data_IF_680684627870
#
_entry.id   IF_680684627870
#
_cell.length_a   1.000
_cell.length_b   1.000
_cell.length_c   1.000
_cell.angle_alpha   90.00
_cell.angle_beta   90.00
_cell.angle_gamma   90.00
#
_symmetry.space_group_name_H-M   'P 1'
#
loop_
_entity.id
_entity.type
_entity.pdbx_description
1 polymer ?
#
# COMPACT_ATOMS: atom_id res chain seq x y z
N UNK A 1 13.80 -41.47 59.49
CA UNK A 1 15.12 -40.38 59.22
C UNK A 1 15.58 -41.35 57.56
N UNK A 2 15.23 -41.18 56.29
CA UNK A 2 15.61 -39.84 55.93
C UNK A 2 16.03 -39.94 54.57
N UNK A 3 15.87 -39.63 53.64
CA UNK A 3 16.28 -39.40 52.33
C UNK A 3 17.57 -39.71 52.02
N UNK A 4 18.32 -40.81 50.80
CA UNK A 4 18.38 -40.19 49.05
C UNK A 4 18.28 -40.84 48.50
N UNK A 5 17.44 -41.19 47.29
CA UNK A 5 17.63 -40.08 46.56
C UNK A 5 19.03 -40.05 45.61
N UNK A 6 19.63 -40.31 44.38
CA UNK A 6 20.57 -40.47 43.74
C UNK A 6 20.15 -40.61 41.92
N UNK A 7 19.83 -39.78 41.44
CA UNK A 7 19.87 -39.16 40.25
C UNK A 7 20.50 -39.01 39.26
N UNK A 8 20.45 -40.23 38.23
CA UNK A 8 21.11 -40.28 37.29
C UNK A 8 20.91 -39.39 35.96
N UNK A 9 21.33 -38.49 35.37
CA UNK A 9 21.10 -37.46 34.68
C UNK A 9 20.50 -38.38 33.23
N UNK A 10 19.57 -38.19 33.19
CA UNK A 10 19.01 -38.18 31.39
C UNK A 10 19.54 -37.06 30.95
N UNK A 11 20.03 -37.40 29.91
CA UNK A 11 21.03 -36.35 28.66
C UNK A 11 19.71 -35.43 28.08
N UNK A 12 19.67 -34.14 28.06
CA UNK A 12 19.37 -33.13 27.31
C UNK A 12 19.60 -33.83 25.89
N UNK A 13 19.09 -34.67 25.00
CA UNK A 13 18.54 -34.93 23.63
C UNK A 13 18.19 -33.92 23.21
N UNK A 14 19.24 -32.75 22.14
CA UNK A 14 19.00 -31.64 21.20
C UNK A 14 18.23 -32.05 20.33
N UNK A 15 16.71 -32.37 20.42
CA UNK A 15 16.46 -32.51 19.47
C UNK A 15 16.25 -30.93 18.75
N UNK A 16 16.77 -30.85 17.25
CA UNK A 16 16.94 -29.43 17.39
C UNK A 16 15.59 -29.02 16.74
N UNK A 17 14.45 -29.12 17.66
CA UNK A 17 12.95 -28.45 17.05
C UNK A 17 13.13 -27.42 16.70
N UNK A 18 12.99 -26.93 15.43
CA UNK A 18 13.21 -25.25 14.96
C UNK A 18 11.89 -24.68 16.06
N UNK A 19 12.41 -23.84 16.00
CA UNK A 19 11.81 -22.87 16.99
C UNK A 19 10.70 -22.10 16.03
N UNK A 20 9.09 -22.13 17.02
CA UNK A 20 8.05 -21.41 16.00
C UNK A 20 8.53 -19.95 15.98
N UNK A 21 8.30 -19.57 14.32
CA UNK A 21 8.30 -18.00 14.24
C UNK A 21 7.74 -17.11 15.39
N UNK A 22 6.55 -17.29 15.81
CA UNK A 22 5.78 -16.71 16.83
C UNK A 22 6.80 -16.67 18.32
N UNK A 23 6.91 -17.93 18.54
CA UNK A 23 7.72 -18.23 20.11
C UNK A 23 9.68 -17.41 19.85
N UNK A 24 9.75 -17.19 18.75
CA UNK A 24 11.39 -16.48 18.01
C UNK A 24 11.41 -14.88 18.75
N UNK A 25 10.02 -14.23 18.17
CA UNK A 25 9.83 -13.08 18.51
C UNK A 25 8.79 -12.57 20.13
N UNK A 26 8.09 -13.29 20.77
CA UNK A 26 7.76 -13.52 21.59
C UNK A 26 6.30 -12.98 21.66
N UNK A 27 5.52 -13.37 20.97
CA UNK A 27 4.19 -12.88 20.58
C UNK A 27 3.54 -13.88 20.87
N UNK A 28 2.01 -13.77 20.67
CA UNK A 28 0.96 -14.46 20.97
C UNK A 28 0.36 -15.28 18.89
N UNK A 29 0.20 -16.43 18.95
CA UNK A 29 -0.36 -16.31 17.29
C UNK A 29 -1.16 -16.10 16.51
N UNK A 30 -1.87 -15.25 17.64
CA UNK A 30 -3.27 -14.09 16.98
C UNK A 30 -2.78 -12.96 17.38
N UNK A 31 -1.59 -12.76 17.48
CA UNK A 31 -0.85 -11.03 17.15
C UNK A 31 -1.26 -10.46 15.93
N UNK A 32 -1.78 -8.83 16.31
CA UNK A 32 -1.71 -8.46 14.80
C UNK A 32 -0.33 -7.84 14.62
N UNK A 33 -0.52 -7.52 13.09
CA UNK A 33 0.63 -6.68 12.52
C UNK A 33 1.69 -5.68 13.14
N UNK A 34 0.86 -5.09 13.97
CA UNK A 34 1.43 -3.91 14.44
C UNK A 34 2.20 -4.48 15.94
N UNK A 35 1.85 -5.43 16.34
CA UNK A 35 2.29 -6.26 17.61
C UNK A 35 3.60 -7.04 17.31
N UNK A 36 3.70 -7.82 16.35
CA UNK A 36 4.82 -8.62 15.40
C UNK A 36 5.83 -7.51 15.01
N UNK A 37 5.59 -6.29 14.71
CA UNK A 37 6.54 -5.32 14.21
C UNK A 37 7.08 -4.49 15.89
N UNK A 38 6.71 -4.35 16.69
CA UNK A 38 6.47 -4.20 17.91
C UNK A 38 7.46 -4.86 18.41
N UNK A 39 7.87 -6.40 18.45
CA UNK A 39 8.14 -7.16 19.10
C UNK A 39 9.51 -7.10 18.47
N UNK A 40 9.33 -7.43 17.06
CA UNK A 40 10.88 -7.49 16.23
C UNK A 40 12.15 -6.12 16.56
N UNK A 41 10.76 -4.82 16.64
CA UNK A 41 11.51 -3.76 17.08
C UNK A 41 12.32 -3.64 18.78
N UNK A 42 11.42 -4.32 19.58
CA UNK A 42 12.24 -4.57 20.47
C UNK A 42 13.63 -5.83 20.73
N UNK A 43 13.18 -7.03 19.98
CA UNK A 43 14.45 -7.84 19.99
C UNK A 43 15.40 -7.52 19.30
N UNK A 44 15.55 -6.10 18.14
CA UNK A 44 16.54 -5.99 17.09
C UNK A 44 17.26 -5.31 18.32
N UNK A 45 16.44 -4.29 19.25
CA UNK A 45 17.14 -3.25 20.00
C UNK A 45 18.03 -4.49 21.21
N UNK A 46 17.59 -5.74 21.42
CA UNK A 46 17.87 -6.34 22.65
C UNK A 46 19.37 -7.09 22.12
N UNK A 47 19.10 -7.46 20.37
CA UNK A 47 20.13 -8.49 19.93
C UNK A 47 21.69 -7.28 19.06
N UNK A 48 21.59 -6.07 19.18
CA UNK A 48 22.42 -4.94 18.34
C UNK A 48 23.45 -5.24 19.24
N UNK A 49 24.56 -5.76 17.96
CA UNK A 49 26.30 -5.93 18.33
C UNK A 49 26.39 -4.68 19.19
N UNK A 50 26.00 -3.12 19.17
CA UNK A 50 26.59 -2.40 20.29
C UNK A 50 25.89 -2.17 21.47
N UNK A 51 25.42 -3.27 21.90
CA UNK A 51 25.10 -3.91 23.06
C UNK A 51 25.28 -5.02 24.21
N UNK A 52 25.82 -6.03 23.16
CA UNK A 52 26.20 -6.97 23.12
C UNK A 52 27.69 -7.39 23.23
N UNK A 53 28.63 -6.74 23.11
CA UNK A 53 30.40 -6.27 23.09
C UNK A 53 30.67 -7.93 22.89
N UNK A 54 30.59 -8.67 24.10
CA UNK A 54 30.91 -9.89 24.61
C UNK A 54 30.24 -11.36 24.06
N UNK A 55 29.46 -10.82 23.20
CA UNK A 55 28.44 -12.43 22.49
C UNK A 55 27.92 -12.00 21.33
N UNK A 56 28.69 -11.30 20.36
CA UNK A 56 28.50 -10.95 18.89
C UNK A 56 27.84 -12.32 17.89
N UNK A 57 28.48 -13.17 18.10
CA UNK A 57 28.29 -14.19 17.38
C UNK A 57 26.84 -15.15 17.46
N UNK A 58 26.64 -14.75 19.28
CA UNK A 58 25.38 -15.67 19.38
C UNK A 58 23.77 -14.72 19.26
N UNK A 59 24.27 -13.49 19.42
CA UNK A 59 23.84 -12.41 19.04
C UNK A 59 23.20 -12.00 17.94
N UNK A 60 24.30 -12.34 16.46
CA UNK A 60 24.08 -12.20 15.43
C UNK A 60 23.32 -13.45 14.73
N UNK A 61 23.50 -14.64 15.18
CA UNK A 61 22.59 -15.81 14.99
C UNK A 61 21.39 -15.24 15.23
N UNK A 62 21.34 -15.20 16.69
CA UNK A 62 19.21 -15.02 17.32
C UNK A 62 18.88 -13.99 16.12
N UNK A 63 19.53 -12.88 15.99
CA UNK A 63 19.03 -11.61 15.10
C UNK A 63 18.96 -12.13 13.87
N UNK A 64 19.66 -12.76 12.69
CA UNK A 64 19.26 -14.00 12.00
C UNK A 64 18.07 -14.26 12.15
N UNK A 65 17.64 -15.50 12.94
CA UNK A 65 16.64 -15.81 12.81
C UNK A 65 14.94 -15.33 13.42
N UNK A 66 15.57 -14.29 14.31
CA UNK A 66 14.59 -13.17 14.50
C UNK A 66 13.83 -12.10 13.23
N UNK A 67 15.18 -12.09 12.56
CA UNK A 67 14.74 -11.16 11.17
C UNK A 67 13.84 -12.44 10.33
N UNK A 68 14.26 -13.61 10.00
CA UNK A 68 13.55 -14.51 9.59
C UNK A 68 12.37 -14.46 9.63
N UNK A 69 11.73 -14.82 11.00
CA UNK A 69 10.87 -15.04 11.97
C UNK A 69 9.98 -13.69 11.46
N UNK A 70 9.82 -12.48 11.40
CA UNK A 70 9.53 -11.54 11.17
C UNK A 70 9.26 -10.72 9.39
N UNK A 71 10.33 -11.88 8.59
CA UNK A 71 9.80 -11.57 7.00
C UNK A 71 9.18 -12.57 6.73
N UNK A 72 8.47 -13.48 7.38
CA UNK A 72 7.59 -14.47 7.29
C UNK A 72 5.93 -14.50 7.70
N UNK A 73 6.50 -13.66 9.08
CA UNK A 73 4.97 -13.29 9.95
C UNK A 73 4.63 -11.77 9.55
N UNK A 74 5.46 -10.84 8.80
CA UNK A 74 4.94 -9.79 8.21
C UNK A 74 4.31 -9.55 6.86
N UNK A 75 4.17 -10.29 6.21
CA UNK A 75 3.12 -10.83 4.64
C UNK A 75 2.52 -11.42 4.80
N UNK A 76 1.14 -10.61 4.89
CA UNK A 76 -0.40 -11.49 5.24
C UNK A 76 -0.25 -13.11 4.34
N UNK A 77 -0.40 -12.85 3.40
CA UNK A 77 0.17 -13.92 2.37
C UNK A 77 1.33 -15.12 2.84
N UNK A 78 2.54 -14.95 3.19
CA UNK A 78 3.52 -15.78 4.15
C UNK A 78 3.20 -16.31 5.66
N UNK A 79 2.60 -15.41 5.52
CA UNK A 79 1.83 -15.73 7.44
C UNK A 79 0.62 -16.97 6.62
N UNK A 80 -0.51 -16.98 6.20
CA UNK A 80 -1.14 -17.95 6.10
C UNK A 80 -0.36 -19.03 5.65
N UNK A 81 0.50 -18.97 4.48
CA UNK A 81 1.59 -20.17 4.26
C UNK A 81 2.00 -20.80 5.69
N UNK A 82 2.69 -19.99 6.69
CA UNK A 82 3.44 -20.66 7.48
C UNK A 82 2.02 -21.24 8.34
N UNK A 83 1.46 -20.61 8.49
CA UNK A 83 0.19 -21.29 9.69
C UNK A 83 -0.11 -22.46 8.48
N UNK A 84 -0.07 -22.56 7.51
CA UNK A 84 -1.12 -23.59 6.69
C UNK A 84 0.17 -25.10 7.19
N UNK A 85 1.50 -24.83 6.95
CA UNK A 85 2.48 -25.49 6.68
C UNK A 85 3.50 -25.62 8.21
N UNK A 86 3.17 -25.08 9.61
CA UNK A 86 3.65 -24.89 10.40
C UNK A 86 4.05 -26.59 11.25
N UNK A 87 3.29 -26.92 11.23
CA UNK A 87 3.43 -28.61 11.51
C UNK A 87 4.36 -29.43 10.96
N UNK A 88 4.53 -29.24 9.39
CA UNK A 88 5.18 -29.76 8.41
C UNK A 88 6.95 -29.28 9.01
N UNK A 89 6.98 -27.55 9.05
CA UNK A 89 8.27 -27.23 9.05
C UNK A 89 8.88 -27.35 10.51
N UNK A 90 7.96 -27.47 11.59
CA UNK A 90 8.14 -27.41 13.01
C UNK A 90 8.61 -29.02 13.71
N UNK A 91 7.79 -29.66 13.18
CA UNK A 91 8.28 -31.15 13.33
C UNK A 91 9.33 -31.85 12.54
N UNK A 92 10.59 -31.01 11.95
CA UNK A 92 11.28 -31.34 11.95
C UNK A 92 11.84 -32.54 11.62
N UNK A 93 11.48 -33.34 10.99
CA UNK A 93 11.79 -34.73 11.10
C UNK A 93 13.03 -35.20 10.36
N UNK A 94 14.22 -34.84 10.72
CA UNK A 94 15.19 -35.50 10.34
C UNK A 94 16.13 -36.74 10.97
N UNK A 95 14.99 -37.57 11.11
CA UNK A 95 15.05 -39.02 11.54
C UNK A 95 14.73 -39.48 10.24
N UNK A 96 15.48 -40.85 9.27
CA UNK A 96 15.27 -41.50 8.32
C UNK A 96 14.04 -41.43 8.32
N UNK A 97 12.73 -40.78 8.39
CA UNK A 97 11.25 -41.07 7.76
C UNK A 97 11.86 -42.03 6.67
N UNK A 98 11.09 -43.00 6.04
CA UNK A 98 11.10 -43.17 4.95
C UNK A 98 10.84 -42.24 3.89
N UNK A 99 12.38 -41.31 3.27
CA UNK A 99 12.54 -41.80 1.96
C UNK A 99 12.47 -43.41 1.62
N UNK A 100 10.93 -43.54 1.07
CA UNK A 100 10.76 -44.31 0.45
C UNK A 100 11.43 -43.71 -1.16
N UNK A 101 12.47 -44.14 -1.18
CA UNK A 101 13.01 -43.90 -2.43
C UNK A 101 12.00 -44.77 -3.69
N UNK A 102 11.15 -43.45 -3.61
CA UNK A 102 9.62 -43.85 -4.27
C UNK A 102 10.58 -43.68 -5.92
N UNK A 103 10.98 -44.28 -6.54
CA UNK A 103 11.67 -43.93 -8.06
C UNK A 103 10.68 -44.25 -8.46
N UNK A 104 9.87 -43.67 -9.04
CA UNK A 104 8.93 -44.27 -10.87
C UNK A 104 9.88 -43.85 -11.10
N UNK A 105 10.47 -45.24 -11.85
CA UNK A 105 10.85 -45.43 -13.45
C UNK A 105 12.74 -44.88 -13.28
N UNK A 106 12.88 -45.55 -12.43
CA UNK A 106 14.09 -44.14 -12.57
C UNK A 106 14.89 -43.10 -11.99
N UNK A 107 13.81 -41.84 -11.60
CA UNK A 107 13.86 -40.90 -11.39
C UNK A 107 13.16 -40.46 -9.83
N UNK A 108 13.86 -40.10 -8.68
CA UNK A 108 13.55 -39.84 -7.53
C UNK A 108 12.72 -38.62 -8.02
N UNK A 109 11.40 -39.02 -6.74
CA UNK A 109 9.84 -38.35 -7.15
C UNK A 109 10.09 -37.14 -6.03
N UNK A 110 10.27 -35.41 -6.91
CA UNK A 110 10.27 -34.47 -5.68
C UNK A 110 8.92 -35.06 -5.00
N UNK A 111 8.68 -35.31 -3.44
CA UNK A 111 7.34 -34.94 -2.77
C UNK A 111 6.62 -33.40 -2.59
N UNK A 112 5.58 -33.06 -2.38
CA UNK A 112 5.03 -31.98 -1.96
C UNK A 112 5.72 -31.32 -0.41
N UNK A 113 5.73 -32.50 0.08
CA UNK A 113 6.21 -31.83 1.20
C UNK A 113 7.95 -31.52 1.48
N UNK A 114 8.60 -32.34 0.34
CA UNK A 114 10.21 -31.78 -0.01
C UNK A 114 10.49 -30.22 -0.18
N UNK A 115 9.32 -29.59 -1.06
CA UNK A 115 9.17 -28.71 -1.56
C UNK A 115 9.15 -27.46 -0.59
N UNK A 116 7.89 -27.79 0.44
CA UNK A 116 7.81 -27.05 1.27
C UNK A 116 8.55 -26.74 2.09
N UNK A 117 9.52 -27.85 2.43
CA UNK A 117 10.58 -27.59 3.63
C UNK A 117 11.94 -27.11 2.84
N UNK A 118 12.23 -27.26 1.62
CA UNK A 118 13.34 -26.43 0.62
C UNK A 118 12.61 -25.23 1.15
N UNK A 119 11.45 -24.74 0.71
CA UNK A 119 10.91 -23.24 0.79
C UNK A 119 11.35 -22.50 2.30
N UNK A 120 11.31 -23.71 3.16
CA UNK A 120 11.50 -23.10 4.89
C UNK A 120 13.11 -23.11 4.86
N UNK A 121 13.89 -23.72 3.97
CA UNK A 121 15.25 -23.46 4.62
C UNK A 121 15.98 -22.14 3.62
N UNK A 122 14.84 -21.75 2.54
CA UNK A 122 15.06 -20.35 2.27
C UNK A 122 15.33 -19.04 3.42
N UNK A 123 16.01 -18.68 4.15
CA UNK A 123 16.38 -17.45 5.04
C UNK A 123 17.09 -16.25 4.18
N UNK A 124 17.17 -15.34 4.78
CA UNK A 124 18.29 -14.11 4.81
C UNK A 124 19.46 -14.69 4.78
N UNK A 125 19.65 -15.48 5.24
CA UNK A 125 20.75 -16.17 5.69
C UNK A 125 21.61 -16.83 4.25
N UNK A 126 20.94 -17.04 3.40
CA UNK A 126 21.43 -17.75 2.25
C UNK A 126 22.25 -17.08 1.18
N UNK A 127 23.05 -16.81 0.70
CA UNK A 127 24.15 -16.16 -0.29
C UNK A 127 22.94 -16.04 -1.27
N UNK A 128 22.81 -15.05 -2.20
CA UNK A 128 22.04 -14.91 -3.68
C UNK A 128 23.25 -15.44 -4.61
N UNK A 129 24.03 -16.63 -4.82
CA UNK A 129 24.86 -16.86 -5.76
C UNK A 129 24.55 -18.16 -6.51
N UNK A 130 25.45 -18.72 -7.56
CA UNK A 130 25.27 -19.49 -8.50
C UNK A 130 25.47 -21.26 -7.70
N UNK A 131 26.74 -20.86 -6.29
CA UNK A 131 27.01 -21.84 -5.82
C UNK A 131 26.01 -22.49 -5.86
N UNK A 132 26.13 -24.35 -5.36
CA UNK A 132 25.46 -25.46 -5.49
C UNK A 132 24.74 -25.21 -4.13
N UNK A 133 24.78 -24.60 -3.13
CA UNK A 133 24.54 -24.09 -1.85
C UNK A 133 23.87 -22.58 -1.60
N UNK A 134 23.95 -22.13 -2.85
CA UNK A 134 23.94 -20.36 -2.84
C UNK A 134 22.05 -20.66 -3.85
N UNK A 135 21.57 -19.70 -3.45
CA UNK A 135 20.06 -19.60 -3.60
C UNK A 135 19.97 -19.92 -5.41
N UNK A 136 20.25 -19.90 -5.96
CA UNK A 136 20.12 -20.12 -7.54
C UNK A 136 20.58 -21.72 -7.80
N UNK A 137 21.34 -21.81 -7.58
CA UNK A 137 21.88 -23.33 -7.47
C UNK A 137 20.82 -24.02 -7.25
N UNK A 138 20.47 -23.99 -5.63
CA UNK A 138 19.46 -24.96 -5.13
C UNK A 138 18.03 -24.67 -6.35
N UNK A 139 18.24 -24.00 -6.90
CA UNK A 139 16.52 -23.68 -7.51
C UNK A 139 16.57 -24.43 -8.74
N UNK A 140 18.22 -24.15 -9.62
CA UNK A 140 18.19 -24.89 -10.79
C UNK A 140 18.36 -26.20 -10.33
N UNK A 141 18.74 -26.70 -9.80
CA UNK A 141 18.75 -28.45 -9.57
C UNK A 141 17.40 -28.33 -8.96
N UNK A 142 16.85 -28.46 -8.12
CA UNK A 142 15.05 -28.67 -8.29
C UNK A 142 14.05 -28.65 -9.18
N UNK A 143 14.13 -27.35 -9.99
CA UNK A 143 13.51 -27.50 -11.37
C UNK A 143 14.25 -28.25 -12.67
N UNK A 144 15.23 -28.46 -12.58
CA UNK A 144 16.05 -29.23 -13.38
C UNK A 144 15.18 -30.62 -13.53
N UNK A 145 15.59 -31.13 -11.89
CA UNK A 145 15.00 -32.73 -11.46
C UNK A 145 13.29 -32.62 -11.54
N UNK A 146 12.54 -31.15 -11.32
CA UNK A 146 11.35 -31.03 -11.69
C UNK A 146 10.86 -31.42 -13.49
N UNK A 147 11.73 -30.84 -13.81
CA UNK A 147 11.39 -31.25 -15.40
C UNK A 147 11.44 -32.54 -15.92
N UNK A 148 12.76 -32.85 -15.61
CA UNK A 148 13.15 -33.94 -15.96
C UNK A 148 12.22 -35.07 -15.26
N UNK A 149 11.59 -34.72 -14.00
CA UNK A 149 10.21 -35.98 -13.73
C UNK A 149 8.94 -35.81 -14.46
N UNK A 150 9.04 -34.67 -15.05
CA UNK A 150 7.66 -34.19 -16.17
C UNK A 150 8.17 -35.33 -17.54
N UNK A 151 9.07 -34.92 -18.11
CA UNK A 151 9.68 -35.64 -19.51
C UNK A 151 9.82 -37.01 -18.93
N UNK A 152 9.95 -37.38 -17.97
CA UNK A 152 9.90 -38.99 -17.61
C UNK A 152 8.38 -39.33 -17.59
N UNK A 153 7.48 -38.87 -17.02
CA UNK A 153 5.96 -38.92 -17.00
C UNK A 153 5.59 -38.70 -18.44
N UNK A 154 6.25 -37.75 -18.94
CA UNK A 154 5.61 -38.19 -20.34
C UNK A 154 5.54 -38.75 -20.97
N UNK A 155 6.96 -39.16 -21.51
CA UNK A 155 7.47 -40.16 -22.39
C UNK A 155 6.70 -41.83 -22.59
N UNK A 156 5.98 -41.51 -21.61
CA UNK A 156 5.25 -42.84 -21.46
C UNK A 156 3.64 -42.81 -21.58
N UNK A 157 3.18 -41.40 -21.80
CA UNK A 157 1.65 -40.95 -21.85
C UNK A 157 1.73 -40.61 -23.28
N UNK A 158 2.21 -40.28 -24.04
CA UNK A 158 2.16 -39.90 -25.11
C UNK A 158 1.27 -38.86 -25.58
N UNK A 159 1.64 -37.59 -24.72
CA UNK A 159 0.72 -35.96 -24.72
C UNK A 159 2.16 -35.30 -25.71
N UNK A 160 1.50 -34.26 -25.48
CA UNK A 160 2.39 -32.79 -26.45
C UNK A 160 3.35 -32.36 -25.78
N UNK A 161 4.73 -32.63 -25.92
CA UNK A 161 6.00 -32.32 -25.11
C UNK A 161 6.29 -30.47 -24.83
N UNK A 162 5.67 -30.39 -23.14
CA UNK A 162 5.86 -28.86 -22.81
C UNK A 162 7.48 -28.94 -22.42
N UNK A 163 7.78 -27.84 -23.69
CA UNK A 163 9.72 -27.68 -23.07
C UNK A 163 9.76 -26.76 -21.58
N UNK A 164 9.88 -26.95 -20.72
CA UNK A 164 10.46 -27.01 -19.57
C UNK A 164 11.51 -26.10 -19.84
N UNK A 165 11.42 -24.05 -19.68
CA UNK A 165 12.78 -23.35 -19.74
C UNK A 165 13.64 -23.32 -18.66
N UNK A 166 14.69 -23.26 -18.30
CA UNK A 166 16.07 -23.83 -17.37
C UNK A 166 15.66 -22.14 -16.35
N UNK A 167 16.22 -22.57 -15.41
CA UNK A 167 15.85 -21.43 -14.34
C UNK A 167 16.67 -20.00 -14.44
N UNK A 168 18.01 -20.64 -14.90
CA UNK A 168 19.51 -19.65 -15.20
C UNK A 168 20.07 -19.25 -14.50
N UNK A 169 21.18 -18.58 -14.36
CA UNK A 169 21.99 -17.36 -13.75
C UNK A 169 21.65 -16.34 -12.91
N UNK A 170 22.53 -16.07 -12.03
CA UNK A 170 22.55 -14.34 -11.46
C UNK A 170 22.54 -13.12 -12.77
N UNK A 171 22.98 -13.02 -13.88
CA UNK A 171 23.24 -12.57 -14.92
C UNK A 171 22.50 -12.61 -15.77
N UNK A 172 21.74 -13.41 -16.11
CA UNK A 172 20.61 -13.56 -17.11
C UNK A 172 19.42 -12.81 -17.46
N UNK A 173 19.32 -12.37 -18.52
CA UNK A 173 17.91 -11.56 -18.91
C UNK A 173 16.79 -11.57 -18.18
N UNK A 174 16.15 -10.42 -18.18
CA UNK A 174 14.70 -10.63 -17.52
C UNK A 174 14.05 -11.39 -18.73
N UNK A 175 14.01 -10.51 -20.23
CA UNK A 175 12.69 -10.77 -21.20
C UNK A 175 13.06 -11.92 -21.53
N UNK A 176 14.72 -12.41 -22.06
CA UNK A 176 14.75 -13.70 -22.26
C UNK A 176 14.60 -15.32 -21.73
N UNK A 177 14.84 -14.75 -20.44
CA UNK A 177 15.07 -16.29 -19.77
C UNK A 177 14.33 -16.01 -18.77
N UNK A 178 14.31 -14.90 -17.61
CA UNK A 178 13.94 -15.00 -16.40
C UNK A 178 12.09 -14.96 -17.01
N UNK A 179 11.11 -14.74 -17.72
CA UNK A 179 10.06 -14.15 -18.15
C UNK A 179 9.29 -15.18 -19.21
N UNK A 180 9.83 -16.08 -20.08
CA UNK A 180 8.98 -17.38 -20.08
C UNK A 180 9.48 -18.37 -19.33
N UNK A 181 10.66 -18.44 -18.50
CA UNK A 181 10.58 -19.29 -17.34
C UNK A 181 9.32 -19.19 -16.03
N UNK A 182 8.77 -17.88 -16.15
CA UNK A 182 7.92 -18.10 -15.10
C UNK A 182 6.60 -18.09 -15.73
N UNK A 183 6.47 -17.37 -16.85
CA UNK A 183 5.06 -17.74 -17.54
C UNK A 183 4.85 -19.13 -17.10
N UNK A 184 5.91 -19.77 -17.69
CA UNK A 184 5.51 -21.76 -17.63
C UNK A 184 5.59 -22.02 -16.21
N UNK A 185 6.06 -21.91 -15.45
CA UNK A 185 5.83 -22.32 -14.03
C UNK A 185 4.80 -22.02 -13.31
N UNK A 186 4.76 -20.44 -13.38
CA UNK A 186 3.19 -19.94 -12.70
C UNK A 186 1.82 -20.58 -13.12
N UNK A 187 1.63 -21.37 -14.40
CA UNK A 187 1.02 -22.11 -14.90
C UNK A 187 0.87 -23.96 -14.77
N UNK A 188 2.18 -23.97 -13.64
CA UNK A 188 2.43 -25.41 -13.73
C UNK A 188 1.42 -26.44 -13.65
N UNK A 189 0.99 -27.26 -14.70
CA UNK A 189 0.19 -28.44 -13.78
C UNK A 189 0.97 -29.84 -14.41
N UNK A 190 1.63 -30.73 -13.09
CA UNK A 190 1.83 -32.18 -13.46
C UNK A 190 0.78 -33.01 -14.34
N UNK A 191 1.98 -33.78 -15.34
CA UNK A 191 0.74 -35.00 -15.76
C UNK A 191 1.27 -36.27 -14.87
N UNK A 192 2.01 -36.32 -14.04
CA UNK A 192 2.30 -37.88 -13.11
C UNK A 192 0.75 -38.16 -12.58
N UNK A 193 1.16 -39.33 -12.72
CA UNK A 193 0.03 -40.44 -12.66
C UNK A 193 -0.30 -40.11 -10.96
N UNK A 194 0.23 -40.00 -10.27
CA UNK A 194 -0.02 -40.34 -8.37
C UNK A 194 -0.21 -41.47 -8.03
N UNK A 195 -0.09 -42.57 -8.79
CA UNK A 195 -0.39 -43.65 -8.46
C UNK A 195 -0.20 -44.77 -7.53
N UNK A 196 1.01 -43.80 -6.74
CA UNK A 196 1.82 -44.27 -5.23
C UNK A 196 1.22 -43.53 -4.38
N UNK A 197 -0.25 -42.48 -4.47
CA UNK A 197 -1.19 -42.39 -3.69
C UNK A 197 -1.93 -42.96 -3.34
N UNK A 198 -2.19 -44.23 -3.93
CA UNK A 198 -3.33 -45.21 -3.33
C UNK A 198 -3.29 -45.86 -2.68
N UNK A 199 -4.22 -45.88 -1.82
CA UNK A 199 -4.29 -46.87 -0.37
C UNK A 199 -4.45 -47.78 -0.42
N UNK A 200 -5.46 -48.09 -1.15
CA UNK A 200 -6.20 -49.38 -1.88
C UNK A 200 -6.23 -49.96 -2.60
N UNK A 201 -5.86 -51.15 -3.02
CA UNK A 201 -5.46 -52.14 -4.32
C UNK A 201 -7.48 -52.20 -4.89
N UNK A 202 -7.28 -51.92 -5.88
CA UNK A 202 -8.56 -52.90 -6.24
C UNK A 202 -8.70 -54.11 -6.61
N UNK A 203 -7.87 -54.96 -6.76
CA UNK A 203 -7.85 -56.62 -6.33
C UNK A 203 -8.31 -57.07 -5.20
N UNK A 204 -8.56 -56.24 -3.77
CA UNK A 204 -9.13 -56.60 -2.65
C UNK A 204 -10.40 -56.44 -2.19
N UNK A 205 -11.03 -55.91 -3.50
CA UNK A 205 -12.71 -55.58 -3.41
C UNK A 205 -13.13 -56.98 -3.75
N UNK A 206 -14.33 -57.48 -2.93
CA UNK A 206 -15.15 -58.27 -2.61
C UNK A 206 -16.52 -58.05 -4.23
N UNK A 207 -16.88 -57.41 -3.99
CA UNK A 207 -17.58 -56.76 -4.90
C UNK A 207 -17.39 -55.82 -5.62
N UNK A 208 -18.23 -55.98 -7.24
CA UNK A 208 -18.15 -55.13 -8.13
C UNK A 208 -18.21 -53.20 -8.03
N UNK A 209 -19.00 -53.06 -6.61
CA UNK A 209 -19.60 -52.36 -5.98
C UNK A 209 -18.72 -51.25 -5.40
N UNK A 210 -18.12 -52.28 -4.37
CA UNK A 210 -16.61 -51.86 -3.62
C UNK A 210 -15.90 -51.67 -4.33
N UNK A 211 -15.22 -52.32 -5.44
CA UNK A 211 -14.51 -51.56 -6.24
C UNK A 211 -14.31 -50.29 -6.65
N UNK A 212 -15.70 -49.91 -7.46
CA UNK A 212 -15.69 -49.11 -8.20
C UNK A 212 -15.71 -47.48 -6.90
N UNK A 213 -16.14 -48.04 -5.75
CA UNK A 213 -16.00 -46.89 -4.59
C UNK A 213 -14.64 -46.76 -4.08
N UNK A 214 -13.90 -47.77 -4.11
CA UNK A 214 -12.28 -48.02 -3.90
C UNK A 214 -11.29 -47.29 -4.93
N UNK A 215 -11.99 -47.08 -6.47
CA UNK A 215 -11.60 -46.40 -7.26
C UNK A 215 -11.86 -45.59 -7.59
N UNK A 216 -13.06 -44.84 -6.76
CA UNK A 216 -13.19 -43.31 -6.53
C UNK A 216 -12.67 -42.79 -5.34
N UNK A 217 -12.36 -43.51 -4.81
CA UNK A 217 -11.48 -43.22 -3.29
C UNK A 217 -10.12 -42.81 -3.80
N UNK A 218 -9.21 -43.95 -4.59
CA UNK A 218 -8.16 -43.62 -4.86
C UNK A 218 -8.24 -42.70 -5.92
N UNK A 219 -8.73 -42.81 -6.71
CA UNK A 219 -9.14 -41.52 -7.59
C UNK A 219 -9.09 -40.36 -6.91
N UNK A 220 -9.80 -39.65 -5.88
CA UNK A 220 -9.99 -38.83 -4.86
C UNK A 220 -8.32 -38.70 -4.23
N UNK A 221 -8.04 -39.34 -3.33
CA UNK A 221 -6.29 -39.60 -3.36
C UNK A 221 -5.05 -39.27 -4.23
N UNK A 222 -5.34 -39.06 -5.23
CA UNK A 222 -4.56 -38.84 -6.17
C UNK A 222 -4.99 -37.28 -6.88
N UNK A 223 -6.10 -36.96 -6.77
CA UNK A 223 -6.25 -35.79 -7.48
C UNK A 223 -6.31 -34.89 -5.92
N UNK A 224 -6.16 -35.19 -4.86
CA UNK A 224 -5.65 -34.40 -3.59
C UNK A 224 -4.33 -34.29 -3.70
N UNK A 225 -3.43 -35.68 -4.23
CA UNK A 225 -1.57 -35.45 -4.40
C UNK A 225 -1.11 -34.75 -5.40
N UNK A 226 -1.64 -34.20 -6.82
CA UNK A 226 -2.00 -33.47 -7.64
C UNK A 226 -2.27 -32.08 -7.17
N UNK A 227 -3.13 -31.95 -6.78
CA UNK A 227 -3.76 -30.56 -6.12
C UNK A 227 -2.32 -29.94 -5.33
N UNK A 228 -2.00 -30.74 -4.21
CA UNK A 228 -0.78 -30.60 -2.65
C UNK A 228 -0.07 -29.80 -3.72
N UNK A 229 0.70 -30.99 -4.94
CA UNK A 229 2.10 -30.65 -5.41
C UNK A 229 1.77 -29.62 -6.71
N UNK A 230 0.84 -29.19 -7.11
CA UNK A 230 1.01 -28.15 -7.85
C UNK A 230 0.55 -26.92 -6.78
N UNK A 231 0.10 -27.14 -6.00
CA UNK A 231 -0.19 -25.64 -4.82
C UNK A 231 1.34 -25.58 -4.72
N UNK A 232 2.07 -26.67 -4.23
CA UNK A 232 3.68 -26.57 -3.50
C UNK A 232 4.41 -26.27 -4.42
N UNK A 233 4.29 -26.68 -5.92
CA UNK A 233 5.11 -26.04 -6.87
C UNK A 233 4.91 -24.53 -7.23
N UNK A 234 3.39 -23.81 -7.05
CA UNK A 234 3.21 -22.82 -7.49
C UNK A 234 3.35 -21.91 -5.97
N UNK A 235 3.45 -22.17 -5.05
CA UNK A 235 3.45 -21.68 -4.20
C UNK A 235 5.60 -21.08 -4.09
N UNK A 236 6.12 -21.99 -4.55
CA UNK A 236 7.84 -22.33 -4.76
C UNK A 236 7.93 -21.27 -5.38
N UNK A 237 7.29 -21.03 -6.56
CA UNK A 237 7.35 -20.13 -7.73
C UNK A 237 6.40 -18.70 -7.39
N UNK A 238 5.91 -18.66 -6.78
CA UNK A 238 5.44 -17.18 -5.80
C UNK A 238 6.47 -16.97 -5.44
N UNK A 239 7.32 -17.69 -4.51
CA UNK A 239 8.23 -17.14 -3.73
C UNK A 239 9.50 -16.82 -3.96
N UNK A 240 10.20 -17.80 -4.84
CA UNK A 240 11.13 -17.14 -5.80
C UNK A 240 11.09 -16.02 -6.35
N UNK A 241 9.43 -15.89 -7.33
CA UNK A 241 9.24 -14.47 -7.71
C UNK A 241 9.13 -13.13 -6.86
N UNK A 242 9.12 -13.65 -5.52
CA UNK A 242 9.24 -11.90 -4.57
C UNK A 242 10.66 -11.97 -4.18
N UNK A 243 11.42 -13.15 -4.58
CA UNK A 243 13.01 -12.71 -3.91
C UNK A 243 14.12 -12.68 -4.92
N UNK A 244 13.58 -13.39 -6.25
CA UNK A 244 14.51 -12.79 -7.12
C UNK A 244 15.31 -11.64 -7.52
N UNK A 245 16.09 -10.85 -7.33
CA UNK A 245 16.44 -9.45 -8.14
C UNK A 245 16.27 -9.01 -9.43
N UNK A 246 16.27 -10.36 -10.31
CA UNK A 246 16.39 -10.34 -11.62
C UNK A 246 14.82 -10.07 -11.86
N UNK A 247 13.36 -10.91 -11.08
CA UNK A 247 12.31 -10.55 -11.54
C UNK A 247 12.02 -9.11 -10.86
N UNK A 248 11.79 -8.22 -12.07
CA UNK A 248 11.17 -7.03 -12.37
C UNK A 248 9.92 -7.10 -11.89
N UNK A 249 9.52 -6.46 -10.78
CA UNK A 249 7.65 -6.27 -10.54
C UNK A 249 6.97 -5.67 -11.46
N UNK A 250 6.70 -6.29 -12.60
CA UNK A 250 5.59 -5.95 -13.27
C UNK A 250 6.52 -4.52 -14.26
N UNK A 251 6.55 -4.95 -15.75
CA UNK A 251 6.51 -3.78 -16.47
C UNK A 251 5.31 -2.58 -16.67
N UNK A 252 4.94 -2.07 -15.78
CA UNK A 252 4.13 -1.40 -15.68
C UNK A 252 5.43 0.21 -15.43
N UNK A 253 5.82 0.63 -16.35
CA UNK A 253 6.55 2.25 -15.18
C UNK A 253 5.83 2.49 -14.79
N UNK A 254 6.07 3.49 -13.66
CA UNK A 254 5.35 4.32 -13.30
C UNK A 254 4.27 5.27 -14.12
N UNK A 255 4.91 5.41 -15.05
CA UNK A 255 4.62 6.06 -16.14
C UNK A 255 2.80 5.91 -16.79
N UNK A 256 2.94 4.02 -16.78
CA UNK A 256 1.69 3.42 -17.30
C UNK A 256 0.73 3.20 -15.89
N UNK A 257 0.84 3.19 -14.89
CA UNK A 257 0.35 3.65 -13.40
C UNK A 257 -0.55 4.86 -13.32
N UNK A 258 0.21 5.94 -13.81
CA UNK A 258 -0.35 6.83 -14.01
C UNK A 258 -1.16 7.17 -15.05
N UNK A 259 -1.37 6.89 -15.88
CA UNK A 259 -1.75 6.09 -17.05
C UNK A 259 -3.33 5.64 -17.06
N UNK A 260 -3.17 4.66 -16.34
CA UNK A 260 -4.65 3.65 -15.87
C UNK A 260 -4.77 4.38 -15.08
N UNK A 261 -4.67 5.27 -13.88
CA UNK A 261 -5.08 6.25 -13.11
C UNK A 261 -5.85 7.42 -13.87
N UNK A 262 -4.78 7.97 -14.67
CA UNK A 262 -5.60 9.09 -15.86
C UNK A 262 -6.89 9.31 -16.76
N UNK A 263 -6.96 7.55 -17.42
CA UNK A 263 -8.10 7.01 -17.94
C UNK A 263 -9.34 6.83 -17.37
N UNK A 264 -8.71 6.30 -15.94
CA UNK A 264 -10.07 6.03 -15.17
C UNK A 264 -10.88 7.25 -14.48
N UNK A 265 -9.67 8.12 -14.12
CA UNK A 265 -10.51 9.55 -14.01
C UNK A 265 -11.13 10.06 -14.69
N UNK A 266 -10.42 10.18 -16.33
CA UNK A 266 -11.08 10.46 -17.16
C UNK A 266 -12.51 10.19 -17.90
N UNK A 267 -12.44 8.86 -17.57
CA UNK A 267 -14.16 7.66 -17.59
C UNK A 267 -15.19 8.30 -16.64
N UNK A 268 -14.58 8.24 -15.10
CA UNK A 268 -15.65 9.06 -14.25
C UNK A 268 -16.04 10.29 -14.23
N UNK A 269 -15.13 10.91 -15.17
CA UNK A 269 -15.28 12.49 -15.35
C UNK A 269 -16.44 12.66 -16.66
N UNK A 270 -16.34 11.34 -17.64
CA UNK A 270 -17.11 11.68 -18.79
C UNK A 270 -18.67 11.10 -18.58
N UNK A 271 -18.51 9.98 -17.38
CA UNK A 271 -19.85 9.15 -17.13
C UNK A 271 -20.73 10.38 -16.09
N UNK A 272 -19.68 11.40 -15.26
CA UNK A 272 -20.34 12.06 -14.53
C UNK A 272 -20.97 13.52 -15.23
N UNK A 273 -20.67 13.81 -16.66
CA UNK A 273 -21.05 14.80 -17.85
C UNK A 273 -21.67 13.93 -18.52
N UNK A 274 -22.07 13.03 -18.35
CA UNK A 274 -23.30 12.11 -19.46
C UNK A 274 -24.26 12.68 -18.85
N UNK A 275 -24.03 12.13 -16.85
CA UNK A 275 -24.98 12.20 -16.06
C UNK A 275 -25.77 12.99 -16.08
N UNK A 276 -24.99 14.25 -15.62
CA UNK A 276 -25.89 15.67 -15.45
C UNK A 276 -26.36 16.24 -16.85
N UNK A 277 -25.72 15.73 -17.91
CA UNK A 277 -26.45 15.87 -19.03
C UNK A 277 -27.90 15.41 -19.26
N UNK A 278 -27.80 14.12 -19.30
CA UNK A 278 -29.34 13.44 -18.76
C UNK A 278 -30.14 14.36 -18.25
N UNK A 279 -29.12 14.91 -17.28
CA UNK A 279 -30.65 15.20 -15.87
C UNK A 279 -30.94 16.62 -16.67
N UNK A 280 -30.08 17.43 -17.14
CA UNK A 280 -30.27 18.44 -18.08
C UNK A 280 -31.58 18.27 -18.89
N UNK A 281 -31.43 17.19 -19.90
CA UNK A 281 -32.37 17.19 -20.92
C UNK A 281 -33.56 16.24 -20.55
N UNK A 282 -33.61 15.82 -18.94
CA UNK A 282 -35.17 15.42 -18.66
C UNK A 282 -35.61 16.93 -17.78
N UNK A 283 -34.45 18.01 -17.58
CA UNK A 283 -35.13 19.56 -16.84
C UNK A 283 -36.07 19.93 -17.85
N UNK A 284 -37.07 19.89 -17.25
CA UNK A 284 -37.98 21.04 -18.20
C UNK A 284 -38.29 22.07 -17.68
N UNK A 285 -38.07 23.23 -18.44
CA UNK A 285 -37.84 24.67 -17.92
C UNK A 285 -39.56 25.19 -17.71
N UNK A 286 -39.66 25.59 -16.58
CA UNK A 286 -41.29 26.00 -16.06
C UNK A 286 -41.55 27.17 -17.14
N UNK A 287 -42.94 26.79 -17.34
CA UNK A 287 -43.46 27.86 -18.72
C UNK A 287 -43.31 29.36 -18.28
N UNK A 288 -43.27 29.77 -17.15
CA UNK A 288 -42.70 31.33 -17.08
C UNK A 288 -41.62 31.71 -17.25
N UNK A 289 -41.06 30.60 -17.32
CA UNK A 289 -39.34 31.00 -17.40
C UNK A 289 -38.89 30.91 -19.12
N UNK A 290 -40.07 30.20 -19.91
CA UNK A 290 -39.52 30.37 -21.60
C UNK A 290 -40.12 31.69 -22.17
N UNK A 291 -39.32 32.35 -22.38
CA UNK A 291 -39.19 33.98 -23.20
C UNK A 291 -40.40 33.27 -24.86
N UNK A 292 -41.24 34.18 -24.33
CA UNK A 292 -42.16 34.13 -25.87
C UNK A 292 -41.10 34.54 -26.90
N UNK A 293 -41.45 33.51 -28.51
CA UNK A 293 -40.66 34.16 -29.23
C UNK A 293 -41.52 35.19 -30.14
N UNK A 294 -40.42 35.64 -30.71
CA UNK A 294 -40.18 37.30 -31.58
C UNK A 294 -41.09 37.25 -32.47
N UNK A 295 -42.47 37.99 -32.76
CA UNK A 295 -43.13 38.27 -33.93
C UNK A 295 -42.87 39.06 -34.80
N UNK A 296 -42.25 39.26 -36.24
CA UNK A 296 -41.64 40.04 -36.95
C UNK A 296 -42.94 41.49 -36.49
N UNK A 297 -42.00 42.81 -36.66
CA UNK A 297 -43.00 44.10 -36.84
C UNK A 297 -42.39 45.08 -35.70
N UNK A 298 -41.18 45.52 -36.06
CA UNK A 298 -40.84 46.92 -35.76
C UNK A 298 -40.93 47.59 -34.58
N UNK A 299 -39.91 47.58 -33.96
CA UNK A 299 -39.81 48.41 -32.61
C UNK A 299 -38.13 48.83 -32.29
N UNK A 300 -38.53 50.61 -32.51
CA UNK A 300 -37.60 51.42 -33.05
C UNK A 300 -36.07 50.97 -31.73
N UNK A 301 -34.96 50.56 -32.63
CA UNK A 301 -34.06 51.43 -31.70
C UNK A 301 -33.65 52.62 -30.92
N UNK A 302 -34.04 52.87 -29.71
CA UNK A 302 -34.16 53.13 -28.50
C UNK A 302 -32.98 53.13 -27.54
N UNK A 303 -31.94 52.83 -27.57
CA UNK A 303 -30.81 52.72 -26.86
C UNK A 303 -31.15 54.04 -26.09
N UNK A 304 -31.68 54.24 -24.86
CA UNK A 304 -31.72 54.95 -23.31
C UNK A 304 -30.50 53.80 -22.74
N UNK A 305 -29.42 54.19 -22.83
CA UNK A 305 -28.25 54.09 -22.20
C UNK A 305 -28.92 54.46 -20.48
N UNK A 306 -29.56 53.53 -19.92
CA UNK A 306 -30.02 54.09 -18.26
C UNK A 306 -28.72 52.81 -18.34
N UNK A 307 -27.73 54.02 -17.27
CA UNK A 307 -26.02 54.14 -16.58
C UNK A 307 -26.77 53.05 -15.39
N UNK A 308 -27.49 51.98 -15.31
CA UNK A 308 -27.11 50.97 -14.04
C UNK A 308 -25.85 50.66 -13.30
N UNK A 309 -25.98 51.31 -12.27
CA UNK A 309 -25.08 51.83 -11.57
C UNK A 309 -24.43 49.92 -10.80
N UNK A 310 -23.36 49.56 -11.36
CA UNK A 310 -22.84 48.18 -11.45
C UNK A 310 -22.26 48.45 -10.34
N UNK A 311 -21.98 47.90 -9.02
CA UNK A 311 -21.48 47.66 -7.86
C UNK A 311 -20.37 46.52 -7.65
N UNK A 312 -19.26 46.85 -7.94
CA UNK A 312 -18.51 45.84 -7.77
C UNK A 312 -17.82 45.36 -6.52
N UNK A 313 -17.63 44.41 -6.11
CA UNK A 313 -16.74 43.99 -4.81
C UNK A 313 -15.47 43.56 -5.00
N UNK A 314 -14.38 44.54 -5.25
CA UNK A 314 -12.85 44.56 -5.35
C UNK A 314 -12.34 42.80 -4.42
N UNK A 315 -12.59 42.99 -3.30
CA UNK A 315 -12.41 41.84 -2.50
C UNK A 315 -12.86 40.36 -3.35
N UNK A 316 -13.80 40.30 -4.22
CA UNK A 316 -14.21 39.03 -4.62
C UNK A 316 -14.43 39.07 -6.23
N UNK A 317 -14.25 39.84 -6.87
CA UNK A 317 -13.96 40.24 -8.05
C UNK A 317 -15.59 39.78 -8.66
N UNK A 318 -16.84 40.55 -8.37
CA UNK A 318 -18.17 40.67 -8.18
C UNK A 318 -18.79 41.31 -8.87
N UNK A 319 -19.69 41.35 -9.59
CA UNK A 319 -20.80 42.64 -10.53
C UNK A 319 -21.83 42.30 -9.81
N UNK A 320 -22.80 43.50 -9.01
CA UNK A 320 -23.94 42.92 -8.91
C UNK A 320 -24.79 44.56 -9.31
N UNK A 321 -26.07 43.89 -9.59
CA UNK A 321 -26.83 44.64 -10.33
C UNK A 321 -28.30 45.34 -9.33
N UNK A 322 -27.43 45.29 -7.75
CA UNK A 322 -28.21 46.02 -7.28
C UNK A 322 -27.59 45.95 -5.39
N UNK A 323 -28.11 47.33 -5.32
CA UNK A 323 -27.20 47.60 -4.09
C UNK A 323 -27.51 46.59 -2.95
N UNK A 324 -28.79 45.78 -2.58
CA UNK A 324 -29.64 45.12 -1.63
C UNK A 324 -28.75 43.83 -1.91
N UNK A 325 -28.28 43.21 -3.09
CA UNK A 325 -27.38 42.26 -3.76
C UNK A 325 -26.01 42.29 -2.93
N UNK A 326 -25.50 43.86 -3.15
CA UNK A 326 -23.97 43.53 -2.66
C UNK A 326 -24.22 43.64 -0.93
N UNK A 327 -25.35 44.18 0.21
CA UNK A 327 -25.19 44.17 1.16
C UNK A 327 -25.26 42.90 1.52
N UNK A 328 -26.03 41.90 0.89
CA UNK A 328 -25.98 40.12 1.03
C UNK A 328 -24.86 40.07 1.04
N UNK A 329 -23.76 40.18 -0.19
CA UNK A 329 -22.80 39.78 -0.77
C UNK A 329 -21.88 40.23 0.92
N UNK A 330 -21.85 41.14 0.94
CA UNK A 330 -20.95 41.61 1.89
C UNK A 330 -21.01 40.66 3.52
N UNK A 331 -22.21 40.58 3.57
CA UNK A 331 -22.80 39.04 5.02
C UNK A 331 -22.43 38.20 4.72
N UNK A 332 -22.19 37.63 3.56
CA UNK A 332 -21.51 36.55 3.22
C UNK A 332 -20.62 35.98 4.09
N UNK A 333 -19.97 34.24 4.67
CA UNK A 333 -18.96 34.04 4.98
C UNK A 333 -17.80 33.77 4.17
N UNK A 334 -18.22 33.70 3.16
CA UNK A 334 -17.04 34.21 1.82
C UNK A 334 -16.19 35.25 1.62
N UNK A 335 -17.23 35.90 1.80
CA UNK A 335 -16.58 37.40 1.44
C UNK A 335 -15.65 38.06 3.01
N UNK A 336 -16.86 37.77 3.80
CA UNK A 336 -16.21 38.25 5.13
C UNK A 336 -14.49 37.26 5.10
N UNK A 337 -14.44 35.92 4.97
CA UNK A 337 -13.21 35.26 4.87
C UNK A 337 -11.74 35.96 3.86
N UNK A 338 -12.16 36.10 2.80
CA UNK A 338 -11.80 36.80 1.92
C UNK A 338 -11.29 38.29 2.19
N UNK A 339 -11.96 39.04 3.38
CA UNK A 339 -11.45 40.75 3.60
C UNK A 339 -10.58 40.35 4.54
N UNK A 340 -10.66 39.04 5.60
CA UNK A 340 -9.83 38.87 6.21
C UNK A 340 -8.46 38.26 6.00
N UNK A 341 -8.55 37.62 4.87
CA UNK A 341 -7.35 37.29 4.03
C UNK A 341 -6.21 38.53 3.66
N UNK A 342 -7.71 39.38 2.58
CA UNK A 342 -6.80 40.34 2.17
C UNK A 342 -6.15 41.78 3.49
N UNK A 343 -6.88 41.71 4.32
CA UNK A 343 -6.48 42.45 5.24
C UNK A 343 -4.93 41.71 6.02
N UNK A 344 -4.78 40.88 5.91
CA UNK A 344 -3.27 40.22 6.66
C UNK A 344 -2.33 40.21 5.53
N UNK A 345 -2.33 40.14 4.31
CA UNK A 345 -1.80 40.25 3.34
C UNK A 345 -1.32 41.80 3.52
N UNK A 346 -2.08 42.64 3.50
CA UNK A 346 -1.89 44.43 3.38
C UNK A 346 -1.28 44.83 4.76
N UNK A 347 -0.96 43.79 6.05
CA UNK A 347 -0.70 44.22 7.15
C UNK A 347 1.04 43.63 7.45
N UNK A 348 1.03 42.61 6.57
CA UNK A 348 2.40 41.90 5.76
C UNK A 348 2.94 42.95 5.09
N UNK A 349 2.30 43.81 3.97
CA UNK A 349 2.87 44.21 2.93
C UNK A 349 3.42 45.28 3.92
N UNK A 350 2.63 46.30 4.86
CA UNK A 350 2.73 47.56 5.26
C UNK A 350 4.01 47.11 6.49
N UNK A 351 4.24 46.00 6.99
CA UNK A 351 5.42 45.88 7.79
C UNK A 351 6.46 45.68 6.81
N UNK A 352 6.66 44.79 5.91
CA UNK A 352 7.77 44.78 4.50
C UNK A 352 8.19 46.14 4.03
N UNK A 353 7.36 47.00 4.17
CA UNK A 353 7.76 48.25 3.67
C UNK A 353 7.94 49.34 4.70
N UNK A 354 7.73 48.87 5.86
CA UNK A 354 7.96 49.47 6.75
C UNK A 354 7.39 51.11 7.03
N UNK A 355 6.24 51.18 6.48
CA UNK A 355 4.78 52.19 6.17
C UNK A 355 4.63 52.46 7.65
N UNK A 356 4.75 51.51 8.77
CA UNK A 356 3.28 51.58 9.98
C UNK A 356 4.42 53.11 10.92
N UNK A 357 5.65 53.04 10.22
CA UNK A 357 6.38 53.93 11.37
C UNK A 357 6.63 55.47 10.85
N UNK A 358 5.97 56.08 11.78
CA UNK A 358 5.80 57.97 12.25
C UNK A 358 7.44 57.78 11.63
N UNK A 359 7.46 58.87 10.43
CA UNK A 359 8.75 59.85 10.43
C UNK A 359 9.19 60.67 11.35
N UNK A 360 9.84 60.27 12.45
CA UNK A 360 10.25 61.06 13.11
C UNK A 360 11.13 62.15 12.78
N UNK A 361 10.45 63.25 12.73
CA UNK A 361 11.42 64.36 11.90
C UNK A 361 12.49 64.47 13.16
N UNK A 362 14.09 64.49 13.02
CA UNK A 362 15.31 64.47 13.45
C UNK A 362 15.32 65.96 13.76
N UNK A 363 15.44 66.51 15.23
CA UNK A 363 15.46 68.06 15.64
C UNK A 363 16.90 68.31 14.54
N UNK A 364 17.13 69.42 14.31
CA UNK A 364 18.02 70.04 13.56
C UNK A 364 18.93 70.49 15.30
N UNK A 365 20.12 69.44 15.27
CA UNK A 365 21.26 70.16 15.94
C UNK A 365 21.82 71.39 15.41
N UNK A 366 22.18 72.53 16.76
CA UNK A 366 22.73 73.62 15.82
C UNK A 366 24.38 73.66 15.24
N UNK A 367 24.05 73.96 14.33
CA UNK A 367 25.39 75.33 13.64
C UNK A 367 24.63 75.55 12.38
N UNK A 368 24.82 77.08 12.47
CA UNK A 368 24.95 78.00 10.76
C UNK A 368 23.56 78.30 10.54
N UNK A 369 22.95 78.95 10.87
CA UNK A 369 22.43 80.88 10.70
C UNK A 369 22.20 80.48 9.07
N UNK A 370 20.80 80.67 8.54
CA UNK A 370 20.72 82.44 7.86
C UNK A 370 19.04 82.54 7.52
N UNK A 371 18.52 83.35 8.58
CA UNK A 371 16.89 84.01 8.28
C UNK A 371 17.10 85.21 7.33
N UNK A 372 15.96 85.35 6.51
CA UNK A 372 15.27 86.65 6.83
C UNK A 372 13.89 86.13 6.06
N UNK A 373 13.29 86.70 7.05
CA UNK A 373 12.29 86.60 7.22
C UNK A 373 10.85 87.92 6.60
N UNK A 374 10.26 87.53 5.88
CA UNK A 374 9.39 88.34 5.08
C UNK A 374 7.99 87.83 4.79
N UNK A 375 7.09 88.62 5.25
CA UNK A 375 5.24 88.17 4.69
C UNK A 375 4.88 87.54 5.56
N UNK A 376 3.82 88.03 6.53
CA UNK A 376 2.85 88.23 7.02
C UNK A 376 1.62 87.21 6.06
N UNK A 377 0.45 85.87 6.63
CA UNK A 377 -0.67 86.82 6.77
C UNK A 377 -1.75 85.80 7.06
N UNK A 378 -2.12 86.03 8.82
CA UNK A 378 -3.17 85.74 9.11
C UNK A 378 -4.29 84.51 8.70
N UNK A 379 -4.85 83.84 9.65
CA UNK A 379 -6.45 83.64 9.82
C UNK A 379 -6.94 82.76 10.80
N UNK A 380 -6.65 83.49 12.18
CA UNK A 380 -7.25 83.24 13.37
C UNK A 380 -8.83 82.29 13.26
N UNK A 381 -9.32 81.34 13.87
CA UNK A 381 -10.45 81.01 13.93
C UNK A 381 -10.21 79.92 14.98
N UNK A 382 -10.42 80.49 15.78
CA UNK A 382 -10.63 79.83 17.43
C UNK A 382 -12.17 79.85 17.77
N UNK A 383 -12.42 78.67 18.70
CA UNK A 383 -13.90 78.54 19.36
C UNK A 383 -14.74 78.24 18.47
N UNK A 384 -15.26 77.11 19.00
CA UNK A 384 -16.05 76.75 20.09
C UNK A 384 -15.79 75.33 20.88
N UNK A 385 -16.12 75.38 22.10
CA UNK A 385 -16.18 74.64 23.03
C UNK A 385 -17.00 73.24 23.59
N UNK A 386 -17.01 72.51 23.96
CA UNK A 386 -17.24 71.64 25.32
C UNK A 386 -19.22 71.72 25.29
N UNK A 387 -19.85 70.50 25.76
CA UNK A 387 -19.62 70.04 27.47
C UNK A 387 -20.72 68.76 27.46
N UNK A 388 -19.80 67.57 27.72
CA UNK A 388 -20.68 66.37 28.18
C UNK A 388 -22.12 66.52 29.60
N UNK A 389 -22.75 65.89 30.01
CA UNK A 389 -23.38 66.13 30.68
C UNK A 389 -24.29 64.96 30.75
N UNK A 390 -24.58 63.88 31.58
CA UNK A 390 -25.62 62.76 32.15
C UNK A 390 -26.52 63.24 32.39
N UNK A 391 -27.67 62.77 32.51
CA UNK A 391 -28.77 62.38 33.41
C UNK A 391 -30.06 61.80 33.23
N UNK A 392 -30.33 60.32 33.09
CA UNK A 392 -31.40 59.76 33.87
C UNK A 392 -33.04 59.93 33.95
N UNK A 393 -33.81 59.04 33.45
CA UNK A 393 -34.89 58.30 34.15
C UNK A 393 -36.55 59.30 34.11
N UNK A 394 -37.25 59.00 33.34
CA UNK A 394 -38.44 58.93 33.57
C UNK A 394 -39.66 58.77 32.69
N UNK A 395 -39.99 57.61 32.23
CA UNK A 395 -41.41 57.49 32.49
C UNK A 395 -42.54 58.07 32.63
N UNK A 396 -43.18 58.22 31.47
CA UNK A 396 -44.71 57.62 31.67
C UNK A 396 -46.00 58.40 30.73
N UNK A 397 -47.09 57.73 29.68
CA UNK A 397 -48.14 58.29 29.46
C UNK A 397 -48.33 58.88 28.52
N UNK A 398 -49.14 59.41 27.79
CA UNK A 398 -50.10 58.50 27.09
C UNK A 398 -50.57 59.13 25.38
N UNK A 399 -51.51 58.33 25.27
CA UNK A 399 -51.70 58.74 23.31
C UNK A 399 -51.73 57.79 22.79
#
# INVERSE_FOLDING_TARGET
>A
MGAQQSSTADAHESNSVKRCYYEVLGVDRHATEEEIKKAYRKKALELHPDRNFGDIERSTAKFAEVQSANEVLSDPQERAWYDAHRDSILRGYDGPVGDSNEFQQNVKITSAGHIVRLMGKFNSSIPMTDAPDGFYGILQTLFAQLAKEEEAAHDWGGFEFLDYPEFGSVHDDYENVVKPFYRRWINFTTKKTFSWRDQYRTSDAPDRRTRRLIEKENQRLRDEGIREFNDAVRALVAFVRKRDPRYIPNSQTEADRLKILRDAAAAQAASARAANQAKLDKHVVQDWAKSQEPTEGSASDSEEELDVELIECVVCDKIFKSENQYKAHEKSKKHIKAVQQLQREIRRDNDRLNLDKPLELEKPTESEIHIPNDELAVLDISQTELKAGSETSALTAEG
#
